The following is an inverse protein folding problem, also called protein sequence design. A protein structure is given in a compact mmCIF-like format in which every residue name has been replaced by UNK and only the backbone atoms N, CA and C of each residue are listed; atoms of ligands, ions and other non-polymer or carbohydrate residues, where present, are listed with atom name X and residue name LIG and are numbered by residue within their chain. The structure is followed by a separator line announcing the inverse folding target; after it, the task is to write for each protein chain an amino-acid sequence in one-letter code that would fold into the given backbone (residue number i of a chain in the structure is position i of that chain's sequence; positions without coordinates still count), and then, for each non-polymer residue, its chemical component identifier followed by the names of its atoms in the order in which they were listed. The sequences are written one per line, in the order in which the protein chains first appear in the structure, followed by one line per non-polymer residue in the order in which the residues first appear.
data_IF_914316616218
#
_entry.id   IF_914316616218
#
_cell.length_a   1.000
_cell.length_b   1.000
_cell.length_c   1.000
_cell.angle_alpha   90.00
_cell.angle_beta   90.00
_cell.angle_gamma   90.00
#
_symmetry.space_group_name_H-M   'P 1'
#
loop_
_entity.id
_entity.type
_entity.pdbx_description
1 polymer ?
#
# COMPACT_ATOMS: atom_id res chain seq x y z
N UNK A 1 24.99 -29.73 6.42
CA UNK A 1 24.19 -28.39 6.42
C UNK A 1 23.10 -28.65 5.83
N UNK A 2 21.78 -29.20 6.51
CA UNK A 2 20.69 -29.63 5.44
C UNK A 2 19.67 -28.49 6.00
N UNK A 3 19.74 -28.16 4.77
CA UNK A 3 18.48 -27.00 5.02
C UNK A 3 17.40 -27.45 5.13
N UNK A 4 16.77 -27.25 6.16
CA UNK A 4 15.61 -27.44 6.72
C UNK A 4 14.07 -26.30 5.90
N UNK A 5 13.53 -26.34 4.96
CA UNK A 5 12.62 -25.55 4.30
C UNK A 5 11.06 -25.43 5.17
N UNK A 6 10.64 -26.49 5.91
CA UNK A 6 9.45 -26.56 6.49
C UNK A 6 9.52 -25.17 7.40
N UNK A 7 10.30 -24.49 8.54
CA UNK A 7 10.11 -23.32 8.56
C UNK A 7 9.79 -22.09 8.07
N UNK A 8 10.24 -22.19 6.67
CA UNK A 8 10.01 -20.70 5.66
C UNK A 8 8.94 -21.01 5.03
N UNK A 9 8.41 -22.09 4.85
CA UNK A 9 7.08 -22.50 4.08
C UNK A 9 6.27 -22.02 4.99
N UNK A 10 6.20 -22.39 6.23
CA UNK A 10 5.32 -22.11 7.28
C UNK A 10 5.19 -20.71 7.87
N UNK A 11 6.69 -19.89 8.16
CA UNK A 11 6.48 -18.33 8.07
C UNK A 11 5.60 -17.73 6.90
N UNK A 12 5.90 -18.08 5.13
CA UNK A 12 5.15 -17.71 4.59
C UNK A 12 3.80 -17.89 4.09
N UNK A 13 3.42 -19.08 4.29
CA UNK A 13 2.11 -19.68 4.70
C UNK A 13 1.15 -18.86 5.78
N UNK A 14 1.82 -18.26 6.89
CA UNK A 14 1.09 -17.69 7.66
C UNK A 14 1.14 -16.60 7.33
N UNK A 15 2.67 -15.97 6.56
CA UNK A 15 2.15 -14.26 6.36
C UNK A 15 1.09 -14.48 5.21
N UNK A 16 1.13 -15.48 4.08
CA UNK A 16 -0.28 -14.80 3.14
C UNK A 16 -1.72 -15.44 3.75
N UNK A 17 -1.59 -16.05 4.89
CA UNK A 17 -2.63 -16.31 5.37
C UNK A 17 -3.26 -15.11 6.18
N UNK A 18 -2.50 -14.45 7.02
CA UNK A 18 -2.77 -12.90 7.21
C UNK A 18 -2.97 -11.63 6.48
N UNK A 19 -2.49 -11.64 5.63
CA UNK A 19 -3.02 -10.93 4.05
C UNK A 19 -4.09 -11.28 3.79
N UNK A 20 -3.90 -12.31 3.29
CA UNK A 20 -5.97 -12.96 3.27
C UNK A 20 -6.61 -12.97 3.90
N UNK A 21 -6.37 -12.73 5.19
CA UNK A 21 -7.35 -12.60 6.29
C UNK A 21 -7.99 -11.11 6.43
N UNK A 22 -6.67 -10.20 6.11
CA UNK A 22 -7.02 -8.65 6.15
C UNK A 22 -7.76 -8.11 4.83
N UNK A 23 -7.43 -8.81 4.05
CA UNK A 23 -8.24 -8.75 2.38
C UNK A 23 -9.73 -9.29 2.57
N UNK A 24 -9.69 -9.77 3.37
CA UNK A 24 -11.31 -10.71 2.85
C UNK A 24 -12.19 -9.77 4.48
N UNK A 25 -11.73 -9.65 5.32
CA UNK A 25 -12.58 -9.42 6.67
C UNK A 25 -12.87 -7.64 6.44
N UNK A 26 -11.57 -6.88 5.84
CA UNK A 26 -11.71 -5.30 4.89
C UNK A 26 -12.64 -5.18 4.32
N UNK A 27 -12.62 -5.93 3.25
CA UNK A 27 -13.53 -6.46 2.22
C UNK A 27 -15.52 -6.46 3.07
N UNK A 28 -15.19 -7.25 3.61
CA UNK A 28 -16.46 -7.54 4.34
C UNK A 28 -16.84 -6.36 5.13
N UNK A 29 -16.12 -5.49 5.43
CA UNK A 29 -16.32 -3.99 6.20
C UNK A 29 -16.49 -3.23 5.73
N UNK A 30 -16.33 -3.01 4.38
CA UNK A 30 -16.56 -1.47 3.44
C UNK A 30 -18.17 -1.80 3.44
N UNK A 31 -18.91 -2.61 3.21
CA UNK A 31 -20.15 -2.24 3.36
C UNK A 31 -21.06 -1.52 5.13
N UNK A 32 -20.21 -2.01 6.51
CA UNK A 32 -20.44 -1.16 7.05
C UNK A 32 -20.51 0.32 7.20
N UNK A 33 -21.52 1.57 7.48
CA UNK A 33 -20.98 2.58 7.21
C UNK A 33 -20.46 3.03 8.46
N UNK A 34 -19.13 4.03 8.07
CA UNK A 34 -18.48 4.97 9.08
C UNK A 34 -19.67 5.87 9.57
N UNK A 35 -20.57 5.33 10.44
CA UNK A 35 -21.83 6.48 10.70
C UNK A 35 -21.23 7.59 11.92
N UNK A 36 -21.28 8.85 11.49
CA UNK A 36 -20.66 9.71 12.80
C UNK A 36 -22.04 9.87 13.72
N UNK A 37 -21.21 9.23 15.40
CA UNK A 37 -22.03 9.28 16.90
C UNK A 37 -21.45 10.19 17.75
N UNK A 38 -21.78 11.38 17.43
CA UNK A 38 -20.94 12.36 18.19
C UNK A 38 -20.92 12.17 19.38
N UNK A 39 -22.15 11.44 20.10
CA UNK A 39 -22.70 10.59 21.46
C UNK A 39 -21.65 10.01 21.93
N UNK A 40 -21.20 8.89 21.23
CA UNK A 40 -20.53 7.66 21.25
C UNK A 40 -18.58 8.45 21.29
N UNK A 41 -18.13 9.59 21.04
CA UNK A 41 -17.07 10.49 20.91
C UNK A 41 -16.11 9.90 22.34
N UNK A 42 -14.92 9.30 21.92
CA UNK A 42 -13.74 9.15 22.57
C UNK A 42 -14.24 7.97 23.64
N UNK A 43 -14.76 7.05 23.28
CA UNK A 43 -15.61 5.42 24.07
C UNK A 43 -14.14 5.35 24.14
N UNK A 44 -14.21 4.42 25.80
CA UNK A 44 -12.69 3.62 26.01
C UNK A 44 -13.20 2.06 25.22
N UNK A 45 -12.29 1.12 24.62
CA UNK A 45 -12.77 0.04 24.23
C UNK A 45 -13.72 -0.76 25.34
N UNK A 46 -15.05 -1.65 24.59
CA UNK A 46 -15.80 -1.82 25.14
C UNK A 46 -16.75 -3.23 24.47
N UNK A 47 -17.19 -4.10 24.76
CA UNK A 47 -17.50 -5.07 24.55
C UNK A 47 -18.60 -4.52 22.80
N UNK A 48 -18.94 -3.68 22.74
CA UNK A 48 -19.52 -2.81 21.31
C UNK A 48 -18.58 -2.38 20.81
N UNK A 49 -17.37 -1.78 21.04
CA UNK A 49 -16.35 -1.16 20.31
C UNK A 49 -15.10 -1.64 20.83
N UNK A 50 -14.46 -2.55 20.39
CA UNK A 50 -13.01 -3.66 20.91
C UNK A 50 -12.32 -2.35 20.65
N UNK A 51 -11.71 -1.63 19.83
CA UNK A 51 -10.97 -0.36 19.72
C UNK A 51 -11.30 1.01 20.04
N UNK A 52 -12.36 1.26 21.00
CA UNK A 52 -13.29 2.20 21.41
C UNK A 52 -13.91 3.14 20.08
N UNK A 53 -13.46 4.03 20.19
CA UNK A 53 -14.14 5.35 18.99
C UNK A 53 -13.24 6.37 19.06
N UNK A 54 -13.28 6.76 17.60
CA UNK A 54 -12.56 8.04 17.24
C UNK A 54 -13.21 9.30 17.81
N UNK A 55 -12.46 10.81 17.30
CA UNK A 55 -13.43 11.81 17.42
C UNK A 55 -14.66 12.49 17.08
N UNK A 56 -15.14 11.15 15.87
CA UNK A 56 -16.40 11.35 15.48
C UNK A 56 -17.24 10.26 15.73
N UNK A 57 -17.02 9.78 16.86
CA UNK A 57 -17.61 8.62 18.24
C UNK A 57 -17.50 7.41 16.26
N UNK A 58 -16.59 6.92 15.68
CA UNK A 58 -16.80 6.05 14.63
C UNK A 58 -15.99 4.75 15.28
N UNK A 59 -16.30 3.61 15.06
CA UNK A 59 -15.59 3.00 15.19
C UNK A 59 -14.23 2.19 14.88
N UNK A 60 -13.48 2.11 15.75
CA UNK A 60 -11.64 2.47 15.45
C UNK A 60 -10.95 0.81 14.84
N UNK A 61 -11.94 0.03 15.18
CA UNK A 61 -12.13 -1.61 14.98
C UNK A 61 -12.07 -1.42 12.93
N UNK A 62 -13.50 -0.78 13.00
CA UNK A 62 -13.95 -0.75 11.20
C UNK A 62 -13.06 -0.35 10.63
N UNK A 63 -12.64 0.97 11.25
CA UNK A 63 -11.68 2.09 10.81
C UNK A 63 -10.47 1.08 9.95
N UNK A 64 -9.49 0.51 11.12
CA UNK A 64 -8.45 0.07 11.10
C UNK A 64 -8.51 -1.02 9.53
N UNK A 65 -9.18 -2.30 9.63
CA UNK A 65 -9.25 -2.92 8.83
C UNK A 65 -9.92 -2.37 7.28
N UNK A 66 -10.66 -1.07 7.42
CA UNK A 66 -11.32 -0.55 5.89
C UNK A 66 -9.66 -0.22 5.52
N UNK A 67 -8.84 0.92 6.53
CA UNK A 67 -7.71 1.32 5.84
C UNK A 67 -6.32 0.20 5.54
N UNK A 68 -6.56 -0.86 6.57
CA UNK A 68 -5.63 -1.55 6.24
C UNK A 68 -5.86 -2.45 4.61
N UNK A 69 -6.93 -2.35 4.23
CA UNK A 69 -7.34 -3.23 2.69
C UNK A 69 -7.09 -2.14 1.78
N UNK A 70 -7.41 -0.88 2.26
CA UNK A 70 -7.05 0.42 1.37
C UNK A 70 -5.58 0.28 1.30
N UNK A 71 -5.00 0.18 1.95
CA UNK A 71 -3.26 0.28 1.97
C UNK A 71 -2.95 -0.85 0.97
N UNK A 72 -3.47 -2.16 1.39
CA UNK A 72 -3.17 -3.35 0.28
C UNK A 72 -3.57 -3.34 -1.00
N UNK A 73 -4.65 -2.42 -1.14
CA UNK A 73 -4.94 -2.01 -2.77
C UNK A 73 -3.73 -1.44 -3.40
N UNK A 74 -3.47 -0.38 -2.83
CA UNK A 74 -2.48 0.87 -3.31
C UNK A 74 -1.05 -0.06 -3.51
N UNK A 75 -1.00 -0.90 -2.53
CA UNK A 75 0.61 -1.58 -2.82
C UNK A 75 0.76 -2.54 -3.46
N UNK A 76 -0.51 -3.14 -3.63
CA UNK A 76 -0.95 -4.30 -4.91
C UNK A 76 -0.52 -3.20 -6.88
N UNK A 77 -1.56 -2.55 -6.20
CA UNK A 77 -1.35 -1.71 -7.58
C UNK A 77 -0.22 -1.28 -8.36
N UNK A 78 0.54 -0.52 -6.99
CA UNK A 78 2.04 0.31 -7.33
C UNK A 78 3.04 -1.09 -7.48
N UNK A 79 2.77 -2.30 -6.93
CA UNK A 79 3.43 -3.52 -7.53
C UNK A 79 2.97 -3.95 -8.61
N UNK A 80 2.29 -3.92 -9.12
CA UNK A 80 1.74 -4.51 -10.38
C UNK A 80 2.26 -4.02 -11.73
N UNK A 81 2.17 -1.83 -11.39
CA UNK A 81 2.79 -1.15 -12.17
C UNK A 81 4.24 -1.16 -12.42
N UNK A 82 4.65 -1.20 -11.04
CA UNK A 82 6.05 -0.90 -11.17
C UNK A 82 6.76 -2.50 -11.57
N UNK A 83 6.09 -3.40 -11.49
CA UNK A 83 6.39 -4.65 -12.25
C UNK A 83 6.62 -4.78 -13.66
N UNK A 84 5.35 -4.24 -14.23
CA UNK A 84 4.97 -4.07 -15.53
C UNK A 84 6.18 -3.06 -16.42
N UNK A 85 6.09 -2.16 -15.84
CA UNK A 85 7.46 -0.93 -16.17
C UNK A 85 8.50 -1.50 -16.35
N UNK A 86 8.85 -2.41 -15.08
CA UNK A 86 10.19 -2.94 -14.98
C UNK A 86 10.44 -4.05 -15.99
N UNK A 87 9.22 -4.80 -16.39
CA UNK A 87 9.52 -6.15 -17.63
C UNK A 87 9.34 -5.55 -19.16
N UNK A 88 8.78 -4.34 -19.30
CA UNK A 88 8.80 -3.40 -20.35
C UNK A 88 10.13 -3.51 -20.57
N UNK A 89 10.73 -2.37 -19.27
CA UNK A 89 12.08 -1.99 -20.22
C UNK A 89 13.38 -2.78 -19.99
N UNK A 90 13.26 -4.29 -19.27
CA UNK A 90 13.62 -4.96 -19.37
C UNK A 90 13.76 -5.84 -21.02
N UNK A 91 12.41 -5.83 -21.75
CA UNK A 91 12.53 -6.20 -22.83
C UNK A 91 13.14 -5.51 -24.11
N UNK A 92 12.59 -4.09 -23.81
CA UNK A 92 13.77 -3.31 -24.91
C UNK A 92 15.08 -2.96 -24.35
N UNK A 93 15.41 -3.21 -23.33
CA UNK A 93 17.16 -3.19 -23.54
C UNK A 93 17.48 -4.61 -23.96
N UNK A 94 16.83 -5.55 -24.07
CA UNK A 94 17.26 -6.75 -25.45
C UNK A 94 17.25 -6.85 -26.38
N UNK A 95 16.49 -5.58 -26.92
CA UNK A 95 16.22 -5.79 -28.60
C UNK A 95 17.90 -4.96 -29.11
N UNK A 96 18.21 -4.14 -28.37
CA UNK A 96 19.61 -3.77 -28.92
C UNK A 96 20.45 -3.09 -28.26
N UNK A 97 21.77 -3.03 -28.24
CA UNK A 97 22.78 -2.66 -27.69
C UNK A 97 22.47 -1.06 -26.89
N UNK A 98 22.32 -0.14 -27.86
CA UNK A 98 22.09 1.54 -27.91
C UNK A 98 20.76 1.45 -26.77
N UNK A 99 19.89 0.81 -26.85
CA UNK A 99 18.41 0.67 -25.77
C UNK A 99 19.11 0.51 -24.49
N UNK A 100 19.73 -0.85 -24.23
CA UNK A 100 19.95 -1.11 -22.73
C UNK A 100 21.33 -0.05 -22.64
N UNK A 101 22.04 0.63 -23.00
CA UNK A 101 22.61 1.66 -22.36
C UNK A 101 22.22 2.82 -22.03
N UNK A 102 20.69 3.32 -23.35
CA UNK A 102 19.61 4.67 -23.01
C UNK A 102 19.02 3.93 -21.35
N UNK A 103 18.37 2.84 -21.33
CA UNK A 103 17.29 2.33 -20.26
C UNK A 103 18.20 2.13 -18.58
N UNK A 104 19.70 2.32 -18.96
CA UNK A 104 20.24 2.18 -17.79
C UNK A 104 21.14 3.38 -17.19
N UNK A 105 21.11 4.40 -18.49
CA UNK A 105 21.57 5.70 -18.12
C UNK A 105 19.91 6.18 -17.26
N UNK A 106 19.00 6.07 -17.61
CA UNK A 106 17.68 6.52 -17.05
C UNK A 106 17.68 5.94 -16.05
N UNK A 107 17.81 4.52 -15.36
CA UNK A 107 17.72 3.69 -14.34
C UNK A 107 18.61 4.45 -13.29
N UNK A 108 20.14 4.43 -14.00
CA UNK A 108 20.75 5.46 -12.56
C UNK A 108 20.71 6.92 -12.54
N UNK A 109 20.18 7.77 -13.42
CA UNK A 109 19.32 9.23 -13.39
C UNK A 109 18.69 9.36 -11.93
N UNK A 110 17.64 7.87 -12.23
CA UNK A 110 16.34 7.88 -11.37
C UNK A 110 17.11 7.57 -9.99
N UNK A 111 17.92 6.79 -9.78
CA UNK A 111 18.48 6.59 -8.62
C UNK A 111 19.79 7.40 -7.93
N UNK A 112 20.14 8.43 -9.19
CA UNK A 112 21.02 9.25 -8.29
C UNK A 112 19.95 10.81 -7.44
N UNK A 113 18.57 10.57 -7.74
CA UNK A 113 18.27 11.87 -7.07
C UNK A 113 17.86 11.19 -6.03
N UNK A 114 17.72 12.12 -4.90
CA UNK A 114 17.43 11.39 -3.60
C UNK A 114 15.45 11.50 -3.46
N UNK A 115 15.32 10.48 -3.09
CA UNK A 115 13.76 9.76 -3.19
C UNK A 115 13.15 10.73 -2.65
N UNK A 116 13.45 11.51 -1.47
CA UNK A 116 12.58 13.10 -0.71
C UNK A 116 12.25 13.79 -1.77
N UNK A 117 13.13 13.66 -2.75
CA UNK A 117 13.31 15.21 -3.47
C UNK A 117 12.93 15.17 -4.57
N UNK A 118 12.53 13.47 -5.02
CA UNK A 118 11.52 13.46 -6.29
C UNK A 118 10.11 12.93 -5.87
N UNK A 119 10.08 12.64 -4.73
CA UNK A 119 8.95 12.59 -3.79
C UNK A 119 7.82 13.99 -3.87
N UNK A 120 8.87 15.13 -3.61
CA UNK A 120 8.59 16.33 -3.05
C UNK A 120 8.30 17.09 -4.82
N UNK A 121 8.94 16.36 -6.18
CA UNK A 121 8.73 17.19 -6.75
C UNK A 121 7.32 16.61 -7.48
N UNK A 122 7.10 15.67 -7.85
CA UNK A 122 5.83 14.49 -8.37
C UNK A 122 4.74 15.50 -7.50
N UNK A 123 4.96 15.14 -6.06
CA UNK A 123 3.72 15.52 -5.34
C UNK A 123 3.41 17.29 -5.91
N UNK A 124 4.74 18.34 -5.79
CA UNK A 124 4.45 19.49 -6.34
C UNK A 124 3.46 19.86 -7.74
N UNK A 125 4.20 18.76 -8.71
CA UNK A 125 3.96 18.84 -10.16
C UNK A 125 2.48 18.13 -10.20
N UNK A 126 1.90 17.44 -9.97
CA UNK A 126 0.43 16.50 -9.38
C UNK A 126 0.09 17.20 -8.93
N UNK A 127 -0.17 17.60 -7.22
CA UNK A 127 -0.74 18.05 -6.71
C UNK A 127 -1.25 19.76 -6.47
N UNK A 128 -0.62 20.31 -6.72
CA UNK A 128 0.15 21.79 -6.94
C UNK A 128 -0.92 22.43 -8.16
N UNK A 129 -1.74 21.67 -8.76
CA UNK A 129 -3.22 22.07 -9.66
C UNK A 129 -4.03 23.00 -8.11
N UNK A 130 -4.27 23.98 -8.69
CA UNK A 130 -5.53 24.73 -7.69
C UNK A 130 -6.78 23.74 -7.21
N UNK A 131 -6.62 22.46 -7.80
CA UNK A 131 -8.25 21.36 -7.26
C UNK A 131 -7.15 20.46 -6.04
N UNK A 132 -6.02 20.54 -5.38
CA UNK A 132 -5.30 19.59 -4.55
C UNK A 132 -5.07 20.29 -3.38
N UNK A 133 -6.04 21.45 -3.33
CA UNK A 133 -5.84 22.04 -1.51
C UNK A 133 -7.14 22.57 -1.17
N UNK A 134 -7.63 21.13 -0.84
CA UNK A 134 -8.52 21.27 0.30
C UNK A 134 -8.80 20.36 1.08
#
# INVERSE_FOLDING_TARGET
MLYNPTPTLIRLLLSFSCLLFIAVYGAAMLDNPLSVNLLARHLPPDALYWFGTDNLGRDLWIRCFQGALTSLQIGIGAALCSGFIALVMAAVSRIHPRLDVLMRLITDAMLSMPHLLLLILICFTLGGGKNGVI
#
